data_IF_052759896456
#
_entry.id   IF_052759896456
#
_cell.length_a   1.000
_cell.length_b   1.000
_cell.length_c   1.000
_cell.angle_alpha   90.00
_cell.angle_beta   90.00
_cell.angle_gamma   90.00
#
_symmetry.space_group_name_H-M   'P 1'
#
loop_
_entity.id
_entity.type
_entity.pdbx_description
1 polymer ?
#
# COMPACT_ATOMS: atom_id res chain seq x y z
N UNK A 1 -31.02 -56.60 35.66
CA UNK A 1 -30.35 -55.09 34.64
C UNK A 1 -29.27 -54.80 35.22
N UNK A 2 -28.80 -55.16 36.45
CA UNK A 2 -27.30 -54.41 37.04
C UNK A 2 -26.18 -54.46 36.59
N UNK A 3 -26.48 -56.17 35.83
CA UNK A 3 -24.94 -56.98 34.97
C UNK A 3 -24.14 -55.84 33.75
N UNK A 4 -25.32 -55.65 32.97
CA UNK A 4 -25.11 -54.83 31.86
C UNK A 4 -24.53 -52.97 31.83
N UNK A 5 -24.36 -52.57 32.99
CA UNK A 5 -24.44 -51.31 33.56
C UNK A 5 -22.54 -50.87 34.01
N UNK A 6 -22.08 -51.98 34.66
CA UNK A 6 -20.90 -52.35 34.83
C UNK A 6 -19.61 -52.74 33.88
N UNK A 7 -20.55 -53.49 32.99
CA UNK A 7 -19.81 -53.89 31.60
C UNK A 7 -19.31 -52.43 30.82
N UNK A 8 -20.25 -51.54 30.50
CA UNK A 8 -19.76 -50.47 29.71
C UNK A 8 -18.64 -49.72 30.77
N UNK A 9 -18.71 -49.05 32.04
CA UNK A 9 -18.24 -48.68 32.75
C UNK A 9 -16.56 -49.30 32.27
N UNK A 10 -16.19 -50.26 32.39
CA UNK A 10 -14.65 -50.69 32.56
C UNK A 10 -14.04 -50.65 31.47
N UNK A 11 -15.35 -50.97 29.82
CA UNK A 11 -14.43 -50.49 28.87
C UNK A 11 -13.97 -49.06 28.53
N UNK A 12 -14.67 -48.18 29.03
CA UNK A 12 -14.41 -46.75 28.92
C UNK A 12 -12.75 -46.03 29.46
N UNK A 13 -12.71 -47.15 30.86
CA UNK A 13 -11.10 -47.11 31.15
C UNK A 13 -10.20 -47.38 30.44
N UNK A 14 -10.03 -48.99 30.12
CA UNK A 14 -9.25 -49.08 29.41
C UNK A 14 -8.57 -48.06 27.83
N UNK A 15 -9.31 -47.89 27.27
CA UNK A 15 -9.36 -46.51 26.09
C UNK A 15 -8.64 -45.81 26.02
N UNK A 16 -8.98 -44.83 27.63
CA UNK A 16 -8.26 -43.27 27.82
C UNK A 16 -6.59 -43.88 28.32
N UNK A 17 -6.25 -45.25 28.68
CA UNK A 17 -5.24 -45.41 29.45
C UNK A 17 -4.28 -45.37 28.09
N UNK A 18 -4.45 -45.62 27.07
CA UNK A 18 -3.29 -45.61 26.15
C UNK A 18 -3.01 -44.79 25.11
N UNK A 19 -3.91 -43.48 24.97
CA UNK A 19 -3.21 -42.21 24.59
C UNK A 19 -2.17 -41.12 25.57
N UNK A 20 -1.49 -41.93 26.50
CA UNK A 20 -0.08 -41.27 27.02
C UNK A 20 1.17 -41.78 27.05
N UNK A 21 1.71 -42.04 26.00
CA UNK A 21 2.51 -42.25 25.92
C UNK A 21 3.18 -41.22 24.05
N UNK A 22 3.24 -39.94 24.15
CA UNK A 22 3.90 -39.12 23.34
C UNK A 22 5.29 -39.45 23.29
N UNK A 23 5.79 -40.00 22.23
CA UNK A 23 7.36 -40.05 21.81
C UNK A 23 8.06 -38.91 21.69
N UNK A 24 9.17 -38.80 22.59
CA UNK A 24 9.59 -37.55 22.72
C UNK A 24 10.22 -37.29 21.35
N UNK A 25 10.01 -35.95 20.97
CA UNK A 25 10.23 -35.40 19.77
C UNK A 25 11.68 -34.87 19.85
N UNK A 26 12.26 -35.37 18.99
CA UNK A 26 13.81 -34.53 18.52
C UNK A 26 13.73 -33.41 18.66
N UNK A 27 14.29 -32.62 18.98
CA UNK A 27 14.72 -31.50 19.25
C UNK A 27 15.22 -30.92 17.89
N UNK A 28 14.55 -30.90 16.67
CA UNK A 28 15.02 -30.20 14.94
C UNK A 28 14.88 -28.57 15.51
N UNK A 29 16.55 -28.33 15.39
CA UNK A 29 17.35 -27.35 15.52
C UNK A 29 17.00 -26.62 14.20
N UNK A 30 16.05 -26.28 13.49
CA UNK A 30 15.64 -25.93 12.09
C UNK A 30 16.71 -23.94 12.49
N UNK A 31 17.45 -23.65 11.81
CA UNK A 31 17.59 -22.11 11.85
C UNK A 31 16.88 -20.73 11.65
N UNK A 32 16.04 -20.05 12.21
CA UNK A 32 14.95 -19.22 12.30
C UNK A 32 15.33 -18.50 11.35
N UNK A 33 14.97 -18.47 9.71
CA UNK A 33 14.92 -17.36 8.67
C UNK A 33 13.66 -16.63 8.77
N UNK A 34 14.60 -15.52 9.23
CA UNK A 34 13.49 -13.93 9.36
C UNK A 34 12.99 -13.85 7.61
N UNK A 35 11.86 -14.26 7.99
CA UNK A 35 10.64 -14.23 6.63
C UNK A 35 9.56 -13.24 7.05
N UNK A 36 8.77 -11.96 6.13
CA UNK A 36 7.90 -11.35 6.21
C UNK A 36 6.61 -12.08 6.53
N UNK A 37 6.43 -13.16 6.21
CA UNK A 37 5.42 -14.15 6.14
C UNK A 37 4.76 -14.37 7.11
N UNK A 38 6.30 -14.74 8.31
CA UNK A 38 5.61 -15.56 9.41
C UNK A 38 4.48 -14.92 10.36
N UNK A 39 4.28 -14.13 9.96
CA UNK A 39 3.08 -13.08 10.64
C UNK A 39 2.53 -12.61 10.36
N UNK A 40 2.11 -12.87 9.02
CA UNK A 40 1.23 -11.83 7.82
C UNK A 40 -0.36 -11.88 7.86
N UNK A 41 -0.49 -13.39 8.22
CA UNK A 41 -1.82 -14.42 8.21
C UNK A 41 -2.29 -14.43 10.05
N UNK A 42 -3.12 -13.30 10.16
CA UNK A 42 -4.33 -13.41 11.26
C UNK A 42 -5.30 -12.29 11.69
N UNK A 43 -5.84 -13.00 12.56
CA UNK A 43 -7.09 -12.41 13.04
C UNK A 43 -7.74 -11.62 14.28
N UNK A 44 -8.27 -11.08 14.31
CA UNK A 44 -8.39 -10.14 15.45
C UNK A 44 -8.55 -11.05 16.90
N UNK A 45 -7.84 -10.51 18.10
CA UNK A 45 -8.07 -11.34 18.81
C UNK A 45 -9.15 -11.06 19.82
N UNK A 46 -9.38 -10.04 19.78
CA UNK A 46 -11.03 -9.57 20.58
C UNK A 46 -11.93 -10.20 20.33
N UNK A 47 -12.84 -10.59 21.51
CA UNK A 47 -14.28 -10.97 20.88
C UNK A 47 -15.13 -10.67 20.23
N UNK A 48 -15.49 -9.09 20.46
CA UNK A 48 -16.06 -8.35 19.62
C UNK A 48 -15.30 -7.43 19.01
N UNK A 49 -15.61 -7.44 17.81
CA UNK A 49 -14.95 -6.23 16.65
C UNK A 49 -16.03 -6.15 15.73
N UNK A 50 -15.80 -4.69 15.23
CA UNK A 50 -16.32 -4.58 13.61
C UNK A 50 -15.82 -4.98 12.14
N UNK A 51 -16.55 -5.69 11.71
CA UNK A 51 -15.65 -5.38 10.24
C UNK A 51 -15.08 -4.54 9.95
N UNK A 52 -13.69 -5.04 9.39
CA UNK A 52 -12.81 -4.51 8.71
C UNK A 52 -12.34 -5.11 6.95
N UNK A 53 -12.35 -3.99 6.47
CA UNK A 53 -12.14 -4.35 5.05
C UNK A 53 -10.23 -4.37 4.64
N UNK A 54 -9.62 -5.31 3.79
CA UNK A 54 -8.39 -5.09 3.51
C UNK A 54 -8.60 -4.01 2.60
N UNK A 55 -7.28 -3.11 2.95
CA UNK A 55 -7.62 -2.09 1.58
C UNK A 55 -5.55 -1.79 1.68
N UNK A 56 -4.74 -1.12 0.48
CA UNK A 56 -4.03 -0.84 0.13
C UNK A 56 -3.39 0.68 0.60
N UNK A 57 -2.31 0.85 1.57
CA UNK A 57 -2.06 2.00 1.94
C UNK A 57 -0.89 2.56 1.15
N UNK A 58 -0.98 3.67 0.42
CA UNK A 58 0.07 4.35 -0.11
C UNK A 58 1.02 5.08 0.76
N UNK A 59 1.95 5.40 0.96
CA UNK A 59 2.94 6.37 1.53
C UNK A 59 2.78 7.29 0.66
N UNK A 60 3.59 8.64 1.11
CA UNK A 60 3.94 9.37 -0.06
C UNK A 60 5.44 9.61 -0.96
N UNK A 61 5.99 8.27 -0.05
CA UNK A 61 7.34 7.83 -0.89
C UNK A 61 6.93 6.57 -1.65
N UNK A 62 5.38 6.50 -2.12
CA UNK A 62 5.08 5.73 -3.28
C UNK A 62 5.50 3.85 -2.38
N UNK A 63 5.73 3.51 -1.40
CA UNK A 63 6.34 2.58 -0.58
C UNK A 63 3.99 1.81 -0.68
N UNK A 64 4.35 0.87 -0.01
CA UNK A 64 2.63 0.43 -0.31
C UNK A 64 2.12 -0.69 1.14
N UNK A 65 1.63 -0.58 1.90
CA UNK A 65 1.55 -1.51 2.84
C UNK A 65 0.09 -1.82 3.03
N UNK A 66 -0.17 -2.94 3.00
CA UNK A 66 -1.74 -3.86 3.05
C UNK A 66 -2.66 -3.45 4.72
N UNK A 67 -3.19 -3.00 4.91
CA UNK A 67 -3.99 -2.45 6.35
C UNK A 67 -5.41 -2.95 6.38
N UNK A 68 -5.89 -3.33 7.55
CA UNK A 68 -7.40 -3.53 7.71
C UNK A 68 -8.35 -2.08 7.99
N UNK A 69 -9.60 -1.95 7.52
CA UNK A 69 -9.63 -0.26 8.00
C UNK A 69 -11.34 -0.30 7.75
N UNK A 70 -11.89 0.77 8.28
CA UNK A 70 -13.80 0.44 8.61
C UNK A 70 -14.40 0.50 7.78
N UNK A 71 -14.06 1.97 6.41
CA UNK A 71 -14.72 1.31 5.30
C UNK A 71 -13.98 0.86 4.15
N UNK A 72 -15.28 0.22 3.11
CA UNK A 72 -14.78 -0.34 1.91
C UNK A 72 -13.74 0.28 1.21
N UNK A 73 -12.68 0.93 1.21
CA UNK A 73 -12.16 1.22 0.57
C UNK A 73 -11.10 0.38 -0.27
N UNK A 74 -10.89 0.41 -1.30
CA UNK A 74 -9.39 -0.15 -2.16
C UNK A 74 -7.91 0.27 -2.03
N UNK A 75 -7.85 1.61 -1.66
CA UNK A 75 -7.31 2.32 -1.66
C UNK A 75 -7.02 3.45 -0.92
N UNK A 76 -5.93 4.12 -0.38
CA UNK A 76 -5.76 4.82 1.01
C UNK A 76 -4.32 5.55 0.21
N UNK A 77 -4.87 6.50 0.05
CA UNK A 77 -2.79 7.90 -0.31
C UNK A 77 -3.15 8.54 0.64
N UNK A 78 -1.73 8.74 1.05
CA UNK A 78 -1.53 9.56 2.21
C UNK A 78 -0.79 10.70 1.73
N UNK A 79 -1.35 12.02 2.02
CA UNK A 79 -0.76 13.00 1.70
C UNK A 79 0.44 13.04 2.02
N UNK A 80 1.37 14.28 1.22
CA UNK A 80 2.68 14.41 1.35
C UNK A 80 2.96 15.61 2.68
N UNK A 81 3.77 15.35 3.97
CA UNK A 81 3.56 16.60 5.08
C UNK A 81 4.33 17.69 4.03
N UNK A 82 3.89 19.02 4.17
CA UNK A 82 3.87 19.71 3.68
C UNK A 82 5.10 20.95 4.49
N UNK A 83 5.40 20.64 6.13
CA UNK A 83 6.60 21.23 7.15
C UNK A 83 7.40 20.29 6.63
N UNK A 84 7.54 18.90 6.44
CA UNK A 84 9.03 18.12 6.33
C UNK A 84 9.95 18.51 4.92
N UNK A 85 9.14 19.55 3.64
CA UNK A 85 10.07 19.37 2.90
C UNK A 85 11.01 20.66 2.50
N UNK A 86 11.64 20.58 2.16
CA UNK A 86 12.86 21.60 1.71
C UNK A 86 11.88 23.01 0.83
N UNK A 87 12.47 23.99 1.17
CA UNK A 87 11.81 25.14 0.83
C UNK A 87 11.76 25.21 -0.61
N UNK A 88 12.81 24.77 -1.84
CA UNK A 88 12.86 24.55 -2.61
C UNK A 88 11.52 24.19 -3.25
N UNK A 89 11.61 22.43 -2.81
CA UNK A 89 10.44 21.39 -3.10
C UNK A 89 8.72 21.86 -2.88
N UNK A 90 9.15 22.88 -1.80
CA UNK A 90 7.74 24.04 -1.71
C UNK A 90 7.20 24.45 -2.51
N UNK A 91 8.50 25.46 -3.28
CA UNK A 91 8.24 26.23 -4.32
C UNK A 91 7.58 25.39 -5.83
N UNK A 92 8.36 24.79 -5.97
CA UNK A 92 7.83 24.20 -6.73
C UNK A 92 7.05 23.06 -7.18
N UNK A 93 6.61 22.31 -6.11
CA UNK A 93 4.95 21.65 -5.47
C UNK A 93 4.13 23.24 -5.96
N UNK A 94 4.41 24.19 -5.85
CA UNK A 94 3.54 25.82 -5.53
C UNK A 94 3.27 26.04 -6.95
N UNK A 95 4.64 25.98 -7.93
CA UNK A 95 4.63 26.47 -9.52
C UNK A 95 3.36 25.10 -10.09
N UNK A 96 3.98 24.12 -9.54
CA UNK A 96 2.57 23.16 -10.23
C UNK A 96 1.66 22.95 -9.95
N UNK A 97 1.48 23.96 -8.75
CA UNK A 97 -0.38 23.59 -8.31
C UNK A 97 -0.78 24.87 -9.14
N UNK A 98 -0.12 25.90 -9.34
CA UNK A 98 -0.46 27.36 -10.33
C UNK A 98 0.39 27.72 -11.74
N UNK A 99 -0.20 26.55 -12.35
CA UNK A 99 0.82 26.69 -13.37
C UNK A 99 0.42 28.49 -14.32
N UNK A 100 -0.87 28.70 -14.04
CA UNK A 100 -1.26 30.13 -14.74
C UNK A 100 0.08 31.11 -14.45
N UNK A 101 0.71 31.25 -13.41
CA UNK A 101 1.56 32.56 -12.72
C UNK A 101 2.74 32.01 -13.59
N UNK A 102 2.91 30.66 -14.02
CA UNK A 102 4.31 30.54 -14.61
C UNK A 102 3.85 30.41 -16.55
N UNK A 103 2.68 30.61 -16.98
CA UNK A 103 2.30 30.72 -18.51
C UNK A 103 2.82 32.41 -18.84
N UNK A 104 4.48 32.29 -18.58
CA UNK A 104 4.69 33.69 -19.51
C UNK A 104 3.75 33.25 -20.64
N UNK A 105 2.95 34.64 -21.05
CA UNK A 105 2.29 34.34 -22.56
C UNK A 105 2.97 34.60 -23.44
N UNK A 106 3.55 33.24 -23.99
CA UNK A 106 4.15 33.18 -24.82
C UNK A 106 4.08 34.81 -25.90
N UNK A 107 5.17 35.55 -25.33
CA UNK A 107 5.21 37.19 -26.22
C UNK A 107 5.58 36.06 -27.80
N UNK A 108 4.02 35.96 -28.57
CA UNK A 108 4.32 36.49 -29.75
C UNK A 108 5.32 37.02 -30.12
N UNK A 109 6.09 36.86 -30.61
CA UNK A 109 7.74 37.59 -30.64
C UNK A 109 6.93 37.98 -32.14
N UNK A 110 6.29 39.14 -32.30
CA UNK A 110 5.67 39.70 -33.04
C UNK A 110 7.33 39.65 -33.85
N UNK A 111 7.66 39.16 -34.66
CA UNK A 111 8.72 39.29 -35.85
C UNK A 111 7.89 40.82 -36.31
N UNK A 112 8.12 41.74 -35.96
CA UNK A 112 8.19 43.09 -36.61
C UNK A 112 8.65 42.74 -38.01
N UNK A 113 7.68 42.46 -39.29
CA UNK A 113 7.88 41.90 -40.59
C UNK A 113 8.94 43.77 -40.83
N UNK A 114 9.73 43.87 -41.05
CA UNK A 114 10.11 45.08 -41.70
C UNK A 114 10.15 44.94 -43.30
N UNK A 115 9.45 44.35 -43.90
CA UNK A 115 9.19 44.16 -45.08
C UNK A 115 8.79 45.37 -45.86
N UNK A 116 9.85 45.75 -46.86
CA UNK A 116 9.53 47.01 -47.69
C UNK A 116 9.60 46.74 -49.33
N UNK A 117 8.31 46.34 -49.58
CA UNK A 117 8.43 46.14 -51.34
C UNK A 117 9.38 46.70 -52.39
N UNK A 118 9.56 47.85 -52.26
CA UNK A 118 10.20 48.85 -52.83
C UNK A 118 11.92 48.48 -53.22
N UNK A 119 12.20 47.79 -51.76
CA UNK A 119 13.67 47.01 -51.59
C UNK A 119 13.78 45.86 -52.81
N UNK A 120 12.88 45.61 -53.41
CA UNK A 120 12.70 43.90 -54.59
C UNK A 120 11.98 44.65 -55.34
N UNK A 121 11.85 46.19 -55.79
CA UNK A 121 11.48 46.44 -57.21
C UNK A 121 12.28 46.03 -58.11
N UNK A 122 13.78 46.24 -57.71
CA UNK A 122 14.79 45.89 -59.08
C UNK A 122 15.00 44.16 -59.28
N UNK A 123 13.71 43.84 -58.65
CA UNK A 123 13.78 42.26 -59.70
C UNK A 123 12.55 41.94 -60.41
N UNK A 124 11.81 43.30 -60.57
CA UNK A 124 10.42 43.20 -61.66
C UNK A 124 10.17 43.84 -62.47
N UNK A 125 11.30 43.64 -63.28
CA UNK A 125 11.72 43.82 -64.58
C UNK A 125 13.00 43.16 -64.63
N UNK A 126 13.01 42.11 -65.71
CA UNK A 126 13.42 41.21 -66.64
C UNK A 126 14.77 41.64 -67.55
#
# INVERSE_FOLDING_TARGET
SLMFSHWTIKCLQEVVAQRHFLPLSSLHTTTTQHNSNKTSIVRSSRQKYERLYPLLLVQPDGSTINIRYKEPKRILMMPVDISTLSEEEKKMRMRKRDPRKGAVKQRTVEFEDDFKADDYSKFWKK
#
